data_IF_004836052618
#
_entry.id   IF_004836052618
#
_cell.length_a   1.000
_cell.length_b   1.000
_cell.length_c   1.000
_cell.angle_alpha   90.00
_cell.angle_beta   90.00
_cell.angle_gamma   90.00
#
_symmetry.space_group_name_H-M   'P 1'
#
loop_
_entity.id
_entity.type
_entity.pdbx_description
1 polymer ?
#
# COMPACT_ATOMS: atom_id res chain seq x y z
N UNK A 1 0.40 -2.13 28.98
CA UNK A 1 1.31 -2.90 27.86
C UNK A 1 0.39 -2.69 26.65
N UNK A 2 1.50 -1.62 26.07
CA UNK A 2 0.52 -1.62 24.45
C UNK A 2 1.76 -2.14 23.88
N UNK A 3 1.12 -3.14 23.32
CA UNK A 3 1.72 -4.01 22.16
C UNK A 3 1.79 -2.87 21.08
N UNK A 4 3.26 -2.87 20.72
CA UNK A 4 3.83 -1.94 19.78
C UNK A 4 4.08 -3.13 18.43
N UNK A 5 2.93 -2.90 17.40
CA UNK A 5 2.85 -3.91 16.68
C UNK A 5 4.11 -3.65 15.53
N UNK A 6 5.24 -4.13 15.59
CA UNK A 6 6.46 -4.03 14.95
C UNK A 6 5.85 -4.27 13.03
N UNK A 7 5.47 -2.67 12.70
CA UNK A 7 5.35 -2.63 11.35
C UNK A 7 6.99 -3.02 10.84
N UNK A 8 7.25 -4.38 10.43
CA UNK A 8 8.88 -4.22 9.73
C UNK A 8 8.94 -3.72 8.59
N UNK A 9 9.27 -2.42 8.85
CA UNK A 9 9.82 -1.40 7.90
C UNK A 9 10.62 -2.11 7.29
N UNK A 10 10.94 -2.51 6.05
CA UNK A 10 12.11 -2.64 5.50
C UNK A 10 13.05 -1.45 5.18
N UNK A 11 13.88 -1.84 5.87
CA UNK A 11 14.90 -0.29 5.49
C UNK A 11 15.42 -0.55 4.28
N UNK A 12 16.11 0.15 3.37
CA UNK A 12 15.86 -0.09 1.93
C UNK A 12 17.62 -0.53 1.94
N UNK A 13 17.96 -1.36 0.55
CA UNK A 13 18.57 -0.74 -0.21
C UNK A 13 18.14 -0.68 -1.79
N UNK A 14 18.61 0.39 -2.26
CA UNK A 14 18.33 0.96 -3.51
C UNK A 14 17.25 -0.94 -4.73
N UNK A 15 15.73 0.06 -4.90
CA UNK A 15 14.65 -0.03 -5.77
C UNK A 15 15.24 -1.57 -5.70
N UNK A 16 14.73 -2.69 -4.88
CA UNK A 16 14.87 -4.53 -5.26
C UNK A 16 13.27 -4.29 -6.34
N UNK A 17 14.04 -4.34 -7.88
CA UNK A 17 13.06 -4.92 -8.79
C UNK A 17 12.47 -5.73 -8.52
N UNK A 18 11.29 -6.21 -8.89
CA UNK A 18 10.26 -7.10 -8.63
C UNK A 18 9.98 -7.68 -9.76
N UNK A 19 10.82 -8.76 -10.27
CA UNK A 19 10.94 -9.48 -11.67
C UNK A 19 9.81 -9.33 -12.55
N UNK A 20 8.38 -8.46 -12.63
CA UNK A 20 7.20 -8.34 -13.28
C UNK A 20 7.63 -9.00 -14.91
N UNK A 21 8.65 -8.29 -15.27
CA UNK A 21 8.76 -8.21 -16.77
C UNK A 21 8.86 -9.50 -17.23
N UNK A 22 9.66 -10.73 -16.67
CA UNK A 22 10.26 -12.21 -17.16
C UNK A 22 9.45 -12.61 -17.55
N UNK A 23 7.92 -12.49 -17.52
CA UNK A 23 6.79 -13.54 -17.96
C UNK A 23 5.99 -11.99 -17.92
N UNK A 24 5.26 -12.99 -19.31
CA UNK A 24 3.66 -12.20 -19.40
C UNK A 24 2.49 -12.12 -18.34
N UNK A 25 2.76 -13.35 -17.40
CA UNK A 25 1.89 -14.07 -16.22
C UNK A 25 2.22 -12.98 -15.41
N UNK A 26 3.10 -12.63 -15.00
CA UNK A 26 4.00 -11.91 -13.86
C UNK A 26 3.56 -10.25 -14.00
N UNK A 27 3.39 -10.06 -15.46
CA UNK A 27 3.23 -8.51 -15.95
C UNK A 27 1.88 -8.05 -15.61
N UNK A 28 0.88 -9.41 -16.48
CA UNK A 28 -1.04 -9.18 -16.08
C UNK A 28 -0.91 -9.06 -14.56
N UNK A 29 -0.25 -9.97 -13.70
CA UNK A 29 -1.09 -10.07 -11.95
C UNK A 29 0.16 -8.91 -11.41
N UNK A 30 1.10 -8.67 -11.89
CA UNK A 30 1.75 -7.21 -11.46
C UNK A 30 0.51 -6.27 -10.48
N UNK A 31 -0.84 -5.63 -10.99
CA UNK A 31 -1.23 -4.62 -10.29
C UNK A 31 -2.33 -5.51 -9.55
N UNK A 32 -2.77 -6.94 -9.70
CA UNK A 32 -3.10 -7.29 -8.39
C UNK A 32 -2.71 -8.16 -7.33
N UNK A 33 -0.86 -7.74 -7.58
CA UNK A 33 0.17 -8.20 -6.38
C UNK A 33 0.39 -6.89 -5.52
N UNK A 34 0.60 -5.97 -6.36
CA UNK A 34 1.14 -4.79 -6.11
C UNK A 34 -0.23 -3.31 -5.70
N UNK A 35 -0.98 -3.43 -5.99
CA UNK A 35 -2.00 -2.43 -6.50
C UNK A 35 -3.19 -2.33 -5.68
N UNK A 36 -4.38 -1.45 -6.30
CA UNK A 36 -5.65 -1.80 -6.29
C UNK A 36 -6.59 -2.76 -5.99
N UNK A 37 -6.17 -4.17 -5.30
CA UNK A 37 -6.71 -5.41 -5.37
C UNK A 37 -7.07 -6.43 -4.02
N UNK A 38 -7.75 -7.11 -4.53
CA UNK A 38 -8.37 -8.36 -3.18
C UNK A 38 -7.54 -9.19 -3.75
N UNK A 39 -6.69 -9.88 -3.59
CA UNK A 39 -6.15 -11.20 -3.92
C UNK A 39 -6.76 -12.71 -3.28
N UNK A 40 -6.94 -13.66 -3.34
CA UNK A 40 -6.91 -14.83 -2.67
C UNK A 40 -6.46 -15.72 -3.80
N UNK A 41 -5.55 -16.60 -2.88
CA UNK A 41 -4.95 -17.74 -3.50
C UNK A 41 -5.35 -19.32 -3.28
N UNK A 42 -5.26 -20.04 -4.03
CA UNK A 42 -5.93 -21.38 -4.10
C UNK A 42 -5.17 -22.29 -4.71
N UNK A 43 -4.50 -23.46 -3.68
CA UNK A 43 -3.37 -24.19 -3.60
C UNK A 43 -3.82 -25.65 -3.95
N UNK A 44 -4.03 -26.31 -4.72
CA UNK A 44 -4.13 -27.62 -4.60
C UNK A 44 -2.85 -28.45 -4.64
N UNK A 45 -3.02 -29.57 -3.97
CA UNK A 45 -2.25 -30.30 -3.43
C UNK A 45 -2.89 -31.98 -3.58
N UNK A 46 -1.68 -32.84 -3.77
CA UNK A 46 -1.41 -34.12 -3.98
C UNK A 46 -1.51 -34.71 -2.87
N UNK A 47 -2.26 -35.58 -2.39
CA UNK A 47 -2.33 -36.52 -1.12
C UNK A 47 -1.30 -38.08 -1.25
N UNK A 48 -0.96 -37.82 -2.53
CA UNK A 48 0.52 -39.44 -2.66
C UNK A 48 1.69 -38.65 -1.77
N UNK A 49 2.06 -39.83 -1.43
CA UNK A 49 3.44 -40.15 -1.23
C UNK A 49 4.38 -40.20 -1.69
N UNK A 50 4.20 -40.54 -3.17
CA UNK A 50 5.05 -40.04 -4.13
C UNK A 50 5.47 -38.50 -4.57
N UNK A 51 4.05 -37.45 -4.31
CA UNK A 51 4.09 -36.01 -4.45
C UNK A 51 4.02 -35.34 -3.33
N UNK A 52 5.20 -35.79 -2.42
CA UNK A 52 5.00 -35.04 -1.34
C UNK A 52 6.17 -33.74 -1.12
N UNK A 53 7.44 -34.30 -1.95
CA UNK A 53 8.11 -32.77 -2.20
C UNK A 53 7.49 -31.81 -2.74
N UNK A 54 6.80 -32.19 -4.12
CA UNK A 54 6.37 -30.99 -4.37
C UNK A 54 5.06 -30.12 -3.80
N UNK A 55 3.88 -31.08 -3.01
CA UNK A 55 3.56 -30.37 -1.86
C UNK A 55 3.97 -29.71 -0.76
N UNK A 56 5.35 -30.42 -0.44
CA UNK A 56 5.76 -29.33 0.53
C UNK A 56 6.11 -27.76 -0.10
N UNK A 57 7.20 -28.14 -1.57
CA UNK A 57 7.39 -26.83 -2.08
C UNK A 57 6.42 -26.03 -2.45
N UNK A 58 5.15 -26.28 -2.68
CA UNK A 58 3.91 -25.71 -2.32
C UNK A 58 3.43 -25.09 -1.67
N UNK A 59 3.30 -25.75 -0.37
CA UNK A 59 3.54 -24.99 1.03
C UNK A 59 4.68 -23.84 1.00
N UNK A 60 5.53 -24.06 1.48
CA UNK A 60 6.12 -23.01 1.12
C UNK A 60 6.29 -22.13 0.83
N UNK A 61 5.58 -22.30 -0.80
CA UNK A 61 5.35 -21.08 -1.70
C UNK A 61 4.01 -20.31 -0.86
N UNK A 62 2.86 -20.92 -0.28
CA UNK A 62 1.87 -20.28 0.49
C UNK A 62 2.35 -19.19 1.41
N UNK A 63 3.24 -19.97 2.41
CA UNK A 63 3.98 -19.43 3.56
C UNK A 63 4.32 -18.07 2.78
N UNK A 64 5.07 -17.91 1.48
CA UNK A 64 5.72 -16.49 0.81
C UNK A 64 4.76 -15.36 0.21
N UNK A 65 2.92 -15.99 0.08
CA UNK A 65 1.68 -15.48 -0.66
C UNK A 65 1.39 -14.69 0.33
N UNK A 66 1.39 -15.47 1.92
CA UNK A 66 1.06 -14.62 3.11
C UNK A 66 0.90 -13.66 2.75
N UNK A 67 2.69 -13.20 3.05
CA UNK A 67 3.43 -12.12 3.27
C UNK A 67 2.84 -10.88 2.47
N UNK A 68 2.08 -11.18 0.82
CA UNK A 68 1.63 -10.42 0.27
C UNK A 68 0.83 -9.52 0.43
N UNK A 69 0.67 -8.24 0.91
CA UNK A 69 -0.01 -7.18 1.21
C UNK A 69 -0.34 -6.47 -0.26
N UNK A 70 -1.62 -6.23 0.13
CA UNK A 70 -2.56 -5.62 -1.16
C UNK A 70 -2.76 -4.65 -0.92
N UNK A 71 -3.63 -3.24 -1.17
CA UNK A 71 -3.80 -2.51 -0.73
C UNK A 71 -5.16 -2.03 -1.54
N UNK A 72 -6.45 -2.40 -1.44
CA UNK A 72 -7.50 -2.75 -2.36
C UNK A 72 -8.23 -1.24 -1.96
N UNK A 73 -7.89 0.02 -3.05
CA UNK A 73 -8.67 0.84 -3.19
C UNK A 73 -9.63 1.24 -4.27
N UNK A 74 -11.04 1.42 -3.82
CA UNK A 74 -12.49 1.90 -4.89
C UNK A 74 -11.80 2.61 -5.61
N UNK A 75 -12.15 1.36 -6.87
CA UNK A 75 -11.87 2.07 -8.76
C UNK A 75 -13.12 3.45 -8.77
N UNK A 76 -13.03 4.83 -8.84
CA UNK A 76 -14.08 5.46 -8.95
C UNK A 76 -14.11 5.22 -10.48
N UNK A 77 -15.55 4.67 -10.74
CA UNK A 77 -16.22 5.00 -12.49
C UNK A 77 -15.93 6.28 -12.69
N UNK A 78 -14.98 6.74 -13.32
CA UNK A 78 -15.20 8.30 -14.15
C UNK A 78 -16.27 8.34 -15.33
N UNK A 79 -17.39 9.43 -15.34
CA UNK A 79 -17.84 8.95 -16.64
C UNK A 79 -17.21 9.77 -17.30
N UNK A 80 -17.23 9.26 -18.66
CA UNK A 80 -16.54 9.56 -19.87
C UNK A 80 -17.69 10.55 -20.72
N UNK A 81 -17.62 11.70 -19.76
CA UNK A 81 -18.37 13.14 -20.31
C UNK A 81 -17.33 14.30 -20.30
N UNK A 82 -17.21 14.66 -21.42
CA UNK A 82 -16.30 15.77 -21.75
C UNK A 82 -16.14 16.80 -20.51
N UNK A 83 -17.30 17.10 -19.86
CA UNK A 83 -17.13 17.39 -18.60
C UNK A 83 -16.98 17.19 -17.27
N UNK A 84 -16.57 16.02 -17.07
CA UNK A 84 -16.16 15.38 -16.16
C UNK A 84 -14.74 16.05 -15.80
N UNK A 85 -13.99 16.57 -16.42
CA UNK A 85 -12.53 17.16 -16.59
C UNK A 85 -12.40 18.52 -15.82
N UNK A 86 -13.27 19.70 -15.82
CA UNK A 86 -13.44 20.49 -15.23
C UNK A 86 -13.75 20.16 -13.67
N UNK A 87 -14.59 18.90 -13.72
CA UNK A 87 -15.24 18.92 -12.21
C UNK A 87 -14.28 18.55 -11.41
N UNK A 88 -13.44 17.51 -12.00
CA UNK A 88 -12.18 16.44 -11.29
C UNK A 88 -11.06 17.17 -11.09
N UNK A 89 -10.70 18.74 -11.91
CA UNK A 89 -9.48 19.71 -11.87
C UNK A 89 -10.12 20.73 -10.54
N UNK A 90 -11.57 20.61 -10.61
CA UNK A 90 -12.15 21.51 -9.28
C UNK A 90 -12.50 20.62 -8.27
N UNK A 91 -12.54 19.59 -8.43
CA UNK A 91 -12.36 18.48 -6.68
C UNK A 91 -10.65 18.33 -6.46
N UNK A 92 -10.10 18.32 -7.20
CA UNK A 92 -8.53 17.94 -7.04
C UNK A 92 -8.61 19.64 -6.40
N UNK A 93 -8.69 20.42 -6.81
CA UNK A 93 -8.32 22.06 -6.44
C UNK A 93 -8.63 22.29 -4.88
N UNK A 94 -10.00 21.66 -4.96
CA UNK A 94 -10.74 21.87 -3.28
C UNK A 94 -9.98 20.88 -2.42
N UNK A 95 -9.19 19.85 -3.10
CA UNK A 95 -8.15 18.65 -2.26
C UNK A 95 -7.21 19.48 -1.69
N UNK A 96 -6.60 20.33 -2.62
CA UNK A 96 -5.46 20.98 -2.51
C UNK A 96 -5.24 22.29 -1.38
N UNK A 97 -6.72 22.63 -1.66
CA UNK A 97 -6.93 23.90 -0.95
C UNK A 97 -6.73 23.56 0.58
N UNK A 98 -7.39 22.41 0.72
CA UNK A 98 -7.57 21.65 2.18
C UNK A 98 -6.72 21.37 2.79
N UNK A 99 -5.44 20.76 1.78
CA UNK A 99 -4.32 20.35 2.31
C UNK A 99 -3.50 21.28 2.99
N UNK A 100 -3.64 22.93 1.81
CA UNK A 100 -2.85 23.71 2.78
C UNK A 100 -2.92 24.46 3.96
N UNK A 101 -4.80 24.17 3.98
CA UNK A 101 -5.23 24.55 5.10
C UNK A 101 -4.81 23.89 6.68
N UNK A 102 -4.23 22.68 6.33
CA UNK A 102 -4.31 21.57 7.16
C UNK A 102 -2.34 22.10 7.42
N UNK A 103 -2.01 22.43 6.62
CA UNK A 103 -0.36 22.90 7.06
C UNK A 103 0.03 23.75 7.86
N UNK A 104 -0.94 24.81 7.42
CA UNK A 104 -0.89 26.31 7.91
C UNK A 104 -1.26 26.01 9.39
N UNK A 105 -2.19 25.35 9.73
CA UNK A 105 -2.40 24.68 11.39
C UNK A 105 -1.37 24.10 11.84
N UNK A 106 -0.76 22.97 11.15
CA UNK A 106 -0.14 22.46 12.00
C UNK A 106 1.61 23.31 12.18
N UNK A 107 1.47 24.21 11.43
CA UNK A 107 2.85 24.94 11.32
C UNK A 107 2.45 25.93 12.60
N UNK A 108 1.22 26.81 12.66
CA UNK A 108 0.79 27.56 13.94
C UNK A 108 0.78 26.49 15.38
N UNK A 109 0.54 25.27 15.36
CA UNK A 109 0.80 24.31 16.57
C UNK A 109 1.89 23.62 16.42
N UNK A 110 2.73 24.17 15.37
CA UNK A 110 4.29 23.75 16.04
C UNK A 110 5.02 25.27 16.61
N UNK A 111 4.56 26.40 16.63
CA UNK A 111 5.00 27.42 17.07
C UNK A 111 4.85 27.40 18.60
N UNK A 112 3.47 27.65 18.48
CA UNK A 112 2.94 27.55 19.82
C UNK A 112 3.43 26.33 21.17
N UNK A 113 3.76 25.47 20.37
CA UNK A 113 4.26 24.37 21.16
C UNK A 113 5.56 24.10 21.47
N UNK A 114 6.49 24.62 20.70
CA UNK A 114 7.90 25.68 20.99
C UNK A 114 7.93 27.08 22.24
N UNK A 115 6.98 27.75 21.86
CA UNK A 115 6.51 28.92 22.61
C UNK A 115 6.54 28.23 24.04
N UNK A 116 5.53 27.28 24.36
CA UNK A 116 5.21 26.45 25.64
C UNK A 116 6.82 25.76 26.25
N UNK A 117 7.16 25.45 25.22
CA UNK A 117 8.50 24.68 25.90
C UNK A 117 9.73 25.73 26.51
N UNK A 118 9.55 26.49 25.71
CA UNK A 118 10.99 27.74 26.53
C UNK A 118 10.24 28.28 27.43
N UNK A 119 8.74 28.49 27.50
CA UNK A 119 8.87 28.88 29.29
C UNK A 119 8.57 27.99 29.84
N UNK A 120 8.95 26.45 29.66
CA UNK A 120 9.23 25.49 30.65
C UNK A 120 10.52 25.34 31.19
N UNK A 121 11.41 25.64 30.09
CA UNK A 121 13.01 25.35 30.25
C UNK A 121 13.61 27.07 30.88
N UNK A 122 12.92 28.08 31.78
CA UNK A 122 13.14 29.01 32.66
C UNK A 122 13.04 28.84 34.10
#
# INVERSE_FOLDING_TARGET
MLAKSQRRILHGNSSTIIPFRESVLTRLLQPFVQGASRMTFVLTLSQSATSLNDTCTTLRFAERLRSISCKPTRNPIVPVAPTASLEATHAMQAAVVHDKALMAENDRLRIDLHASQSLLDR
#
